data_IF_860475491430
#
_entry.id   IF_860475491430
#
_cell.length_a   1.000
_cell.length_b   1.000
_cell.length_c   1.000
_cell.angle_alpha   90.00
_cell.angle_beta   90.00
_cell.angle_gamma   90.00
#
_symmetry.space_group_name_H-M   'P 1'
#
loop_
_entity.id
_entity.type
_entity.pdbx_description
1 polymer ?
#
# COMPACT_ATOMS: atom_id res chain seq x y z
N UNK A 1 -21.82 10.80 3.73
CA UNK A 1 -20.83 10.13 3.16
C UNK A 1 -20.63 8.50 3.58
N UNK A 2 -21.16 7.88 2.12
CA UNK A 2 -21.25 6.43 2.33
C UNK A 2 -19.41 6.00 2.48
N UNK A 3 -19.05 5.43 3.38
CA UNK A 3 -17.93 4.54 3.64
C UNK A 3 -18.10 3.28 2.49
N UNK A 4 -17.07 3.43 1.54
CA UNK A 4 -17.24 2.16 0.65
C UNK A 4 -17.04 0.75 1.23
N UNK A 5 -18.21 0.15 1.48
CA UNK A 5 -18.45 -0.95 1.71
C UNK A 5 -18.38 -2.04 0.92
N UNK A 6 -17.20 -2.70 0.98
CA UNK A 6 -16.78 -4.13 0.50
C UNK A 6 -16.07 -3.84 -1.21
N UNK A 7 -15.09 -2.79 -0.94
CA UNK A 7 -14.13 -2.55 -2.51
C UNK A 7 -13.04 -3.05 -2.32
N UNK A 8 -13.10 -4.16 -3.52
CA UNK A 8 -11.90 -5.34 -3.37
C UNK A 8 -10.31 -4.20 -3.36
N UNK A 9 -9.25 -4.94 -2.36
CA UNK A 9 -8.33 -4.03 -2.23
C UNK A 9 -6.78 -5.24 -2.67
N UNK A 10 -6.13 -4.44 -2.91
CA UNK A 10 -4.67 -5.53 -2.93
C UNK A 10 -3.95 -5.51 -1.51
N UNK A 11 -3.79 -6.80 -0.93
CA UNK A 11 -2.85 -6.33 0.64
C UNK A 11 -2.06 -7.22 -0.05
N UNK A 12 -0.81 -5.93 0.10
CA UNK A 12 0.56 -6.81 0.07
C UNK A 12 1.45 -6.61 1.66
N UNK A 13 1.59 -7.99 1.88
CA UNK A 13 2.34 -8.32 3.01
C UNK A 13 3.84 -8.21 3.13
N UNK A 14 4.51 -7.75 4.33
CA UNK A 14 5.74 -7.45 3.69
C UNK A 14 6.37 -7.82 5.63
N UNK A 15 7.56 -8.87 5.38
CA UNK A 15 7.82 -9.34 6.76
C UNK A 15 9.35 -8.67 6.92
N UNK A 16 9.73 -7.59 8.08
CA UNK A 16 10.70 -6.56 8.37
C UNK A 16 11.26 -7.42 8.71
N UNK A 17 11.48 -8.80 9.17
CA UNK A 17 13.07 -9.39 8.80
C UNK A 17 13.54 -9.37 7.49
N UNK A 18 12.96 -9.42 6.52
CA UNK A 18 13.26 -9.29 5.55
C UNK A 18 14.13 -8.01 4.77
N UNK A 19 13.61 -7.08 5.71
CA UNK A 19 14.07 -5.62 4.99
C UNK A 19 14.86 -5.22 6.12
N UNK A 20 15.87 -6.24 7.10
CA UNK A 20 17.08 -5.25 7.75
C UNK A 20 17.71 -4.30 7.41
N UNK A 21 18.07 -4.71 5.98
CA UNK A 21 18.43 -4.00 5.31
C UNK A 21 18.22 -2.72 4.62
N UNK A 22 16.95 -2.49 4.16
CA UNK A 22 16.31 -1.78 3.04
C UNK A 22 15.07 -1.20 3.90
N UNK A 23 14.49 -1.22 5.60
CA UNK A 23 14.21 -0.48 6.41
C UNK A 23 13.73 0.85 5.53
N UNK A 24 14.63 1.67 5.24
CA UNK A 24 14.77 3.37 4.96
C UNK A 24 14.03 3.37 3.42
N UNK A 25 14.03 2.06 2.53
CA UNK A 25 13.83 2.42 1.27
C UNK A 25 11.96 2.04 1.11
N UNK A 26 12.08 1.35 2.39
CA UNK A 26 10.35 1.04 2.49
C UNK A 26 9.55 2.52 2.70
N UNK A 27 10.04 3.08 4.10
CA UNK A 27 9.85 4.32 4.42
C UNK A 27 9.52 5.82 3.06
N UNK A 28 10.14 5.50 2.24
CA UNK A 28 10.20 5.98 1.21
C UNK A 28 9.81 5.70 0.17
N UNK A 29 9.19 4.38 -0.29
CA UNK A 29 8.23 3.75 -1.25
C UNK A 29 6.93 4.57 -0.43
N UNK A 30 6.41 4.06 0.84
CA UNK A 30 5.25 4.02 1.42
C UNK A 30 4.91 5.70 1.12
N UNK A 31 5.58 6.54 1.58
CA UNK A 31 5.15 7.95 1.30
C UNK A 31 5.89 8.83 -0.18
N UNK A 32 6.32 8.15 -1.30
CA UNK A 32 5.92 8.41 -2.88
C UNK A 32 4.41 7.98 -2.57
N UNK A 33 4.38 6.81 -2.79
CA UNK A 33 2.97 6.04 -2.71
C UNK A 33 1.77 7.41 -2.67
N UNK A 34 1.77 7.61 -0.97
CA UNK A 34 0.62 8.74 -0.48
C UNK A 34 0.80 9.60 -1.44
N UNK A 35 2.26 10.29 -1.45
CA UNK A 35 2.12 11.39 -2.55
C UNK A 35 1.20 11.48 -3.65
N UNK A 36 1.19 9.99 -4.39
CA UNK A 36 1.10 9.89 -5.67
C UNK A 36 -0.24 9.82 -5.72
N UNK A 37 -0.96 9.23 -4.61
CA UNK A 37 -2.54 8.88 -4.56
C UNK A 37 -3.08 10.15 -4.11
N UNK A 38 -2.26 11.02 -3.22
CA UNK A 38 -2.98 12.60 -3.11
C UNK A 38 -3.17 13.36 -4.43
N UNK A 39 -2.43 12.89 -5.48
CA UNK A 39 -2.13 13.63 -6.46
C UNK A 39 -3.31 12.98 -7.88
N UNK A 40 -4.00 11.57 -7.12
CA UNK A 40 -4.57 11.16 -8.08
C UNK A 40 -4.41 10.41 -9.65
N UNK A 41 -2.93 10.35 -9.72
CA UNK A 41 -2.30 9.70 -10.66
C UNK A 41 -2.59 8.40 -11.50
N UNK A 42 -3.24 8.59 -12.83
CA UNK A 42 -4.26 7.41 -13.36
C UNK A 42 -3.32 6.13 -13.18
N UNK A 43 -2.04 5.87 -13.46
CA UNK A 43 -1.12 5.04 -14.22
C UNK A 43 -0.34 4.65 -12.60
N UNK A 44 -1.14 4.86 -11.58
CA UNK A 44 -0.15 4.35 -10.24
C UNK A 44 -1.51 4.44 -9.19
N UNK A 45 -1.50 3.29 -8.73
CA UNK A 45 -2.07 2.20 -7.87
C UNK A 45 -2.21 3.21 -6.25
N UNK A 46 -3.54 3.73 -5.61
CA UNK A 46 -3.59 4.43 -4.89
C UNK A 46 -3.47 3.66 -3.74
N UNK A 47 -2.64 4.16 -2.95
CA UNK A 47 -2.84 3.44 -1.10
C UNK A 47 -3.31 4.18 -0.33
N UNK A 48 -4.38 3.29 0.21
CA UNK A 48 -5.65 3.33 1.08
C UNK A 48 -5.15 3.00 2.25
N UNK A 49 -4.44 2.26 2.90
CA UNK A 49 -3.62 2.22 4.45
C UNK A 49 -2.63 1.21 4.33
N UNK A 50 -2.30 1.94 5.36
CA UNK A 50 -0.68 0.93 5.87
C UNK A 50 -0.72 0.51 7.05
N UNK A 51 -1.05 -0.64 7.71
CA UNK A 51 -0.91 -1.04 9.43
C UNK A 51 0.22 -1.98 9.21
N UNK A 52 1.51 -1.28 10.75
CA UNK A 52 2.27 -1.78 10.81
C UNK A 52 2.31 -2.87 11.80
N UNK A 53 2.48 -3.81 12.06
CA UNK A 53 2.89 -4.84 13.23
C UNK A 53 4.17 -4.76 13.67
N UNK A 54 4.75 -5.66 15.04
CA UNK A 54 5.72 -6.28 15.29
C UNK A 54 6.85 -6.90 13.99
N UNK A 55 5.88 -7.51 13.37
CA UNK A 55 6.65 -8.23 12.31
C UNK A 55 6.28 -8.25 11.20
N UNK A 56 5.16 -7.65 10.72
CA UNK A 56 5.24 -7.02 9.24
C UNK A 56 4.62 -5.97 8.96
N UNK A 57 4.44 -5.36 7.73
CA UNK A 57 3.97 -4.53 7.45
C UNK A 57 3.14 -4.38 5.95
N UNK A 58 1.82 -4.41 6.36
CA UNK A 58 0.82 -4.34 5.08
C UNK A 58 0.02 -3.02 4.40
N UNK A 59 0.70 -3.24 3.56
CA UNK A 59 0.03 -2.31 2.18
C UNK A 59 -1.37 -2.51 1.84
N UNK A 60 -2.49 -1.70 1.97
CA UNK A 60 -3.73 -1.87 1.41
C UNK A 60 -3.92 -1.17 0.11
N UNK A 61 -3.67 -1.27 -1.14
CA UNK A 61 -3.89 -0.76 -2.40
C UNK A 61 -5.11 -1.04 -3.19
N UNK A 62 -5.16 -0.15 -3.88
CA UNK A 62 -6.09 -0.39 -5.03
C UNK A 62 -5.78 -1.83 -5.84
N UNK A 63 -6.84 -2.32 -6.18
CA UNK A 63 -6.63 -3.80 -6.59
C UNK A 63 -7.02 -3.10 -8.43
N UNK A 64 -6.00 -3.63 -9.11
CA UNK A 64 -6.28 -3.69 -10.29
C UNK A 64 -6.53 -4.96 -11.14
N UNK A 65 -8.05 -5.38 -11.49
CA UNK A 65 -8.80 -6.51 -11.88
C UNK A 65 -8.33 -5.98 -13.53
N UNK A 66 -7.71 -6.63 -13.82
CA UNK A 66 -7.19 -6.97 -15.42
C UNK A 66 -7.15 -8.10 -14.84
N UNK A 67 -8.08 -9.08 -15.19
CA UNK A 67 -8.21 -10.83 -15.20
C UNK A 67 -7.53 -11.57 -14.32
N UNK A 68 -8.12 -12.42 -13.76
CA UNK A 68 -8.11 -13.67 -12.52
C UNK A 68 -6.49 -14.42 -12.96
#
# INVERSE_FOLDING_TARGET
MISKLNQTCAVKSINKKALAKSHALLGKEIKILKELTELHHENVVALFDCKETSMYVYLVMEAHTEVC
#
